data_IF_508412682965
#
_entry.id   IF_508412682965
#
_cell.length_a   1.000
_cell.length_b   1.000
_cell.length_c   1.000
_cell.angle_alpha   90.00
_cell.angle_beta   90.00
_cell.angle_gamma   90.00
#
_symmetry.space_group_name_H-M   'P 1'
#
loop_
_entity.id
_entity.type
_entity.pdbx_description
1 polymer ?
#
# COMPACT_ATOMS: atom_id res chain seq x y z
N UNK A 1 -61.82 51.94 32.43
CA UNK A 1 -61.63 50.10 32.18
C UNK A 1 -61.08 50.74 30.69
N UNK A 2 -60.33 50.08 30.66
CA UNK A 2 -59.05 50.45 29.23
C UNK A 2 -58.69 49.17 29.27
N UNK A 3 -59.47 48.32 28.02
CA UNK A 3 -59.09 47.24 27.43
C UNK A 3 -57.26 46.84 27.23
N UNK A 4 -56.75 46.45 27.20
CA UNK A 4 -54.84 46.41 25.76
C UNK A 4 -55.17 45.15 25.89
N UNK A 5 -55.51 45.47 24.03
CA UNK A 5 -54.69 44.44 23.07
C UNK A 5 -53.73 43.87 23.24
N UNK A 6 -53.31 43.21 23.56
CA UNK A 6 -51.70 42.40 23.07
C UNK A 6 -51.59 41.33 21.65
N UNK A 7 -50.90 42.17 21.18
CA UNK A 7 -50.76 41.61 19.55
C UNK A 7 -49.63 40.42 19.62
N UNK A 8 -49.76 39.66 19.28
CA UNK A 8 -48.56 38.49 19.35
C UNK A 8 -48.30 37.88 17.76
N UNK A 9 -46.76 38.65 17.76
CA UNK A 9 -46.31 38.51 16.24
C UNK A 9 -45.67 36.68 16.90
N UNK A 10 -46.23 35.93 16.14
CA UNK A 10 -45.63 34.73 15.41
C UNK A 10 -44.33 34.73 14.37
N UNK A 11 -43.21 34.21 15.49
CA UNK A 11 -42.04 34.01 14.40
C UNK A 11 -42.01 32.73 13.68
N UNK A 12 -42.06 33.06 12.39
CA UNK A 12 -42.09 31.54 11.76
C UNK A 12 -40.68 31.23 11.48
N UNK A 13 -40.25 30.26 12.28
CA UNK A 13 -39.39 29.77 12.15
C UNK A 13 -39.02 29.09 11.05
N UNK A 14 -38.31 28.95 9.60
CA UNK A 14 -38.52 28.45 9.08
C UNK A 14 -37.22 27.20 9.51
N UNK A 15 -37.50 25.91 9.60
CA UNK A 15 -36.72 25.01 9.73
C UNK A 15 -36.00 24.54 7.94
N UNK A 16 -35.22 24.97 7.72
CA UNK A 16 -34.60 24.38 6.36
C UNK A 16 -34.24 22.61 6.93
N UNK A 17 -35.02 21.80 6.51
CA UNK A 17 -34.73 20.36 6.36
C UNK A 17 -33.69 20.14 5.35
N UNK A 18 -32.30 20.44 5.94
CA UNK A 18 -31.00 19.69 5.29
C UNK A 18 -31.80 18.23 4.93
N UNK A 19 -31.97 17.76 3.55
CA UNK A 19 -32.43 16.00 3.79
C UNK A 19 -31.23 15.62 3.90
N UNK A 20 -30.33 14.55 4.50
CA UNK A 20 -28.94 13.65 4.09
C UNK A 20 -29.57 13.31 3.13
N UNK A 21 -28.58 13.41 2.50
CA UNK A 21 -28.67 12.77 0.94
C UNK A 21 -28.24 10.97 1.47
N UNK A 22 -29.19 9.99 0.46
CA UNK A 22 -28.59 8.80 0.75
C UNK A 22 -27.35 8.41 0.16
N UNK A 23 -26.52 7.63 1.13
CA UNK A 23 -24.87 7.70 0.30
C UNK A 23 -25.04 6.45 -0.86
N UNK A 24 -25.92 6.03 -1.29
CA UNK A 24 -25.92 5.59 -2.71
C UNK A 24 -26.11 6.65 -3.59
N UNK A 25 -26.57 7.72 -3.50
CA UNK A 25 -26.88 9.33 -4.34
C UNK A 25 -24.99 9.80 -4.35
N UNK A 26 -24.90 9.90 -3.19
CA UNK A 26 -23.52 10.24 -3.46
C UNK A 26 -22.38 9.39 -4.78
N UNK A 27 -22.55 7.88 -4.34
CA UNK A 27 -21.53 7.39 -5.26
C UNK A 27 -22.04 7.67 -6.83
N UNK A 28 -23.00 8.27 -7.49
CA UNK A 28 -22.88 8.48 -8.76
C UNK A 28 -22.56 10.18 -9.07
N UNK A 29 -22.16 10.41 -8.00
CA UNK A 29 -21.81 12.16 -8.64
C UNK A 29 -20.58 12.34 -8.97
N UNK A 30 -20.22 13.30 -9.82
CA UNK A 30 -19.30 13.78 -10.62
C UNK A 30 -18.38 15.03 -9.36
N UNK A 31 -16.99 15.02 -9.16
CA UNK A 31 -16.03 15.90 -8.84
C UNK A 31 -16.97 17.47 -8.24
N UNK A 32 -17.51 18.01 -9.71
CA UNK A 32 -17.72 19.44 -9.91
C UNK A 32 -19.22 18.98 -8.63
N UNK A 33 -20.39 18.24 -8.68
CA UNK A 33 -21.12 17.49 -8.12
C UNK A 33 -20.87 18.06 -6.26
N UNK A 34 -20.17 17.13 -6.12
CA UNK A 34 -19.70 16.34 -4.80
C UNK A 34 -18.81 17.92 -4.06
N UNK A 35 -17.82 18.16 -4.76
CA UNK A 35 -17.62 19.96 -4.10
C UNK A 35 -17.91 20.62 -3.58
N UNK A 36 -19.55 21.19 -3.66
CA UNK A 36 -20.11 22.18 -2.89
C UNK A 36 -20.56 21.31 -1.67
N UNK A 37 -20.73 20.32 -1.48
CA UNK A 37 -21.04 19.32 -0.38
C UNK A 37 -20.27 18.88 0.15
N UNK A 38 -18.86 18.91 0.18
CA UNK A 38 -17.16 18.55 0.59
C UNK A 38 -16.69 19.85 1.40
N UNK A 39 -17.10 21.76 0.71
CA UNK A 39 -16.77 22.22 1.50
C UNK A 39 -18.16 22.57 2.29
N UNK A 40 -19.19 22.25 2.40
CA UNK A 40 -19.76 22.58 3.60
C UNK A 40 -19.38 21.64 4.98
N UNK A 41 -18.64 20.43 4.46
CA UNK A 41 -18.27 19.28 5.31
C UNK A 41 -17.16 20.05 6.15
N UNK A 42 -16.45 20.49 5.00
CA UNK A 42 -14.97 21.45 5.60
C UNK A 42 -13.64 20.70 5.88
N UNK A 43 -13.80 19.87 6.11
CA UNK A 43 -12.39 18.70 6.08
C UNK A 43 -12.55 17.59 6.05
N UNK A 44 -11.70 16.58 5.56
CA UNK A 44 -11.67 14.86 5.57
C UNK A 44 -10.31 14.28 6.09
N UNK A 45 -11.00 13.17 6.42
CA UNK A 45 -9.50 12.48 7.28
C UNK A 45 -9.02 10.84 6.90
N UNK A 46 -8.00 10.71 6.33
CA UNK A 46 -7.04 9.89 5.43
C UNK A 46 -6.26 8.97 6.27
N UNK A 47 -6.41 7.79 6.67
CA UNK A 47 -5.12 7.35 7.11
C UNK A 47 -4.69 6.45 6.23
N UNK A 48 -3.19 6.36 5.92
CA UNK A 48 -2.40 6.04 4.70
C UNK A 48 -1.39 5.27 5.51
N UNK A 49 -1.21 4.43 4.44
CA UNK A 49 0.48 3.48 4.59
C UNK A 49 1.77 4.18 4.19
N UNK A 50 1.47 5.11 3.38
CA UNK A 50 2.44 5.84 2.95
C UNK A 50 2.35 7.61 3.42
N UNK A 51 3.70 7.80 3.59
CA UNK A 51 3.86 8.86 3.82
C UNK A 51 3.61 10.45 2.18
N UNK A 52 3.75 9.67 1.70
CA UNK A 52 3.58 10.44 0.76
C UNK A 52 1.97 11.14 0.84
N UNK A 53 1.20 10.72 1.39
CA UNK A 53 -0.21 11.46 1.77
C UNK A 53 -0.28 12.77 2.33
N UNK A 54 1.26 13.40 2.79
CA UNK A 54 1.11 14.36 3.09
C UNK A 54 1.48 15.27 1.84
N UNK A 55 2.00 14.90 0.91
CA UNK A 55 2.11 15.24 -0.58
C UNK A 55 0.56 15.43 -1.66
N UNK A 56 -0.35 14.97 -1.20
CA UNK A 56 -1.88 14.52 -1.73
C UNK A 56 -2.36 15.37 -0.68
N UNK A 57 -2.04 15.98 0.46
CA UNK A 57 -3.16 17.00 1.70
C UNK A 57 -2.56 18.15 0.91
N UNK A 58 -1.25 18.56 0.15
CA UNK A 58 -0.95 19.95 -0.43
C UNK A 58 -1.64 20.21 -1.37
N UNK A 59 -1.61 19.42 -2.29
CA UNK A 59 -2.29 19.10 -3.42
C UNK A 59 -3.55 19.20 -4.04
N UNK A 60 -4.20 18.69 -3.30
CA UNK A 60 -5.98 18.28 -2.39
C UNK A 60 -6.30 19.86 -2.26
N UNK A 61 -5.68 19.75 -1.33
CA UNK A 61 -5.71 21.74 -0.98
C UNK A 61 -5.81 23.20 -1.56
N UNK A 62 -5.05 22.60 -2.49
CA UNK A 62 -4.63 23.25 -4.03
C UNK A 62 -5.81 23.31 -4.89
N UNK A 63 -6.04 22.42 -4.79
CA UNK A 63 -7.08 21.96 -5.80
C UNK A 63 -8.44 22.23 -5.86
N UNK A 64 -8.73 22.09 -4.40
CA UNK A 64 -10.47 22.24 -3.39
C UNK A 64 -10.22 22.96 -2.33
N UNK A 65 -9.97 24.44 -2.78
CA UNK A 65 -9.79 25.43 -1.64
C UNK A 65 -11.12 25.73 -0.65
N UNK A 66 -10.74 25.51 0.51
CA UNK A 66 -11.82 25.00 1.67
C UNK A 66 -12.49 23.98 2.51
N UNK A 67 -11.08 22.78 1.97
CA UNK A 67 -11.64 21.42 2.52
C UNK A 67 -10.04 21.08 2.98
N UNK A 68 -10.09 20.87 4.31
CA UNK A 68 -9.06 20.67 5.16
C UNK A 68 -9.04 18.98 4.91
N UNK A 69 -7.97 18.41 4.25
CA UNK A 69 -7.29 17.17 4.16
C UNK A 69 -6.55 16.95 5.24
N UNK A 70 -6.68 16.10 5.98
CA UNK A 70 -6.05 15.36 7.55
C UNK A 70 -5.59 14.03 7.25
N UNK A 71 -3.96 14.20 6.94
CA UNK A 71 -3.16 12.77 6.46
C UNK A 71 -2.88 12.28 7.42
N UNK A 72 -2.80 11.37 7.82
CA UNK A 72 -1.92 9.96 8.88
C UNK A 72 -1.41 9.37 8.33
N UNK A 73 0.08 9.45 8.07
CA UNK A 73 0.90 8.36 7.77
C UNK A 73 1.42 7.22 9.08
N UNK A 74 0.06 6.14 9.08
CA UNK A 74 0.64 5.00 9.83
C UNK A 74 0.43 3.60 9.46
N UNK A 75 1.10 2.92 9.67
CA UNK A 75 0.94 1.74 8.85
C UNK A 75 -0.10 0.89 8.71
N UNK A 76 -0.97 0.01 8.05
CA UNK A 76 -1.47 -0.93 7.95
C UNK A 76 -2.06 -1.85 9.04
N UNK A 77 -0.74 -2.15 9.54
CA UNK A 77 -1.09 -3.10 10.59
C UNK A 77 -1.87 -2.18 11.85
N UNK A 78 -1.29 -1.05 12.03
CA UNK A 78 -1.81 0.14 12.62
C UNK A 78 -2.79 0.41 12.33
N UNK A 79 -3.57 0.72 11.26
CA UNK A 79 -5.07 0.96 10.85
C UNK A 79 -5.76 -0.05 10.64
N UNK A 80 -5.25 -0.92 10.75
CA UNK A 80 -6.18 -2.19 11.31
C UNK A 80 -6.91 -1.84 12.54
N UNK A 81 -5.86 -2.24 13.50
CA UNK A 81 -5.80 -1.96 14.93
C UNK A 81 -6.71 -1.41 15.61
N UNK A 82 -6.53 0.01 15.00
CA UNK A 82 -7.28 1.07 15.51
C UNK A 82 -8.59 1.16 14.68
N UNK A 83 -9.01 1.01 13.23
CA UNK A 83 -10.31 0.53 13.02
C UNK A 83 -11.03 -0.38 13.46
N UNK A 84 -10.65 -1.50 13.81
CA UNK A 84 -10.68 -2.60 14.81
C UNK A 84 -11.36 -1.79 15.67
N UNK A 85 -10.67 -1.00 16.67
CA UNK A 85 -10.64 -0.40 17.90
C UNK A 85 -12.36 0.71 17.80
N UNK A 86 -12.24 1.75 17.37
CA UNK A 86 -12.90 2.70 16.70
C UNK A 86 -14.26 2.50 16.55
N UNK A 87 -14.67 1.05 15.17
CA UNK A 87 -15.90 -0.26 15.33
C UNK A 87 -16.09 -0.27 17.05
N UNK A 88 -15.38 -1.16 17.67
CA UNK A 88 -16.05 -1.80 18.78
C UNK A 88 -16.64 -0.18 19.79
N UNK A 89 -15.96 0.54 19.80
CA UNK A 89 -16.07 1.86 20.30
C UNK A 89 -17.19 2.31 20.22
N UNK A 90 -17.41 2.32 19.00
CA UNK A 90 -19.12 2.81 17.86
C UNK A 90 -18.23 4.83 17.43
N UNK A 91 -17.64 4.71 17.12
CA UNK A 91 -16.68 5.99 16.83
C UNK A 91 -16.20 5.74 15.68
N UNK A 92 -16.16 6.78 14.83
CA UNK A 92 -15.58 7.05 13.22
C UNK A 92 -14.44 8.09 13.27
N UNK A 93 -13.29 7.76 13.34
CA UNK A 93 -12.46 8.96 13.00
C UNK A 93 -12.03 9.02 11.54
N UNK A 94 -11.55 8.16 11.05
CA UNK A 94 -10.81 8.04 9.50
C UNK A 94 -12.04 7.92 8.73
N UNK A 95 -12.07 8.79 7.52
CA UNK A 95 -13.34 9.12 6.58
C UNK A 95 -12.76 7.94 5.42
N UNK A 96 -11.38 7.81 5.15
CA UNK A 96 -10.74 7.09 3.79
C UNK A 96 -9.58 6.62 4.46
N UNK A 97 -9.69 5.36 4.48
CA UNK A 97 -8.60 3.98 4.08
C UNK A 97 -7.59 3.83 3.22
N UNK A 98 -6.29 4.38 3.00
CA UNK A 98 -5.36 3.98 2.41
C UNK A 98 -4.39 2.95 2.44
N UNK A 99 -4.49 1.49 2.45
CA UNK A 99 -3.64 0.35 2.56
C UNK A 99 -3.12 -0.57 1.81
N UNK A 100 -2.59 -0.97 2.20
CA UNK A 100 -1.64 -2.32 1.76
C UNK A 100 -2.05 -3.94 1.61
N UNK A 101 -2.50 -4.27 3.70
CA UNK A 101 -2.54 -5.26 3.76
C UNK A 101 -3.84 -6.27 3.48
N UNK A 102 -3.81 -6.56 2.57
CA UNK A 102 -5.23 -6.83 2.01
C UNK A 102 -5.56 -8.13 2.03
N UNK A 103 -4.50 -9.39 2.72
CA UNK A 103 -5.16 -10.66 3.58
C UNK A 103 -5.44 -10.39 4.45
N UNK A 104 -5.23 -9.16 5.50
CA UNK A 104 -5.81 -9.09 6.61
C UNK A 104 -7.13 -8.26 6.82
N UNK A 105 -6.99 -6.69 5.53
CA UNK A 105 -8.02 -6.02 5.44
C UNK A 105 -9.61 -6.58 5.16
N UNK A 106 -9.33 -7.60 4.01
CA UNK A 106 -10.57 -7.93 3.20
C UNK A 106 -11.55 -9.02 4.75
N UNK A 107 -10.60 -10.24 5.48
CA UNK A 107 -11.36 -10.32 6.72
C UNK A 107 -12.07 -9.62 7.59
N UNK A 108 -10.94 -8.82 8.15
CA UNK A 108 -11.06 -7.63 9.46
C UNK A 108 -11.48 -6.69 8.92
N UNK A 109 -11.67 -5.98 8.33
CA UNK A 109 -13.05 -4.68 8.14
C UNK A 109 -13.84 -4.97 7.18
N UNK A 110 -14.05 -5.44 5.79
CA UNK A 110 -14.63 -5.37 4.65
C UNK A 110 -15.64 -6.32 5.20
N UNK A 111 -15.36 -7.50 5.54
CA UNK A 111 -16.40 -9.08 5.48
C UNK A 111 -17.02 -8.32 6.72
N UNK A 112 -16.58 -7.40 8.21
CA UNK A 112 -16.47 -6.90 9.48
C UNK A 112 -17.86 -5.90 8.96
N UNK A 113 -17.51 -5.27 8.23
CA UNK A 113 -18.70 -4.14 7.69
C UNK A 113 -17.94 -2.89 8.22
N UNK A 114 -16.57 -2.47 8.29
CA UNK A 114 -16.05 -1.60 9.19
C UNK A 114 -15.57 -0.64 7.50
N UNK A 115 -15.15 -1.37 6.99
CA UNK A 115 -15.04 -0.14 5.66
C UNK A 115 -15.85 -0.52 4.34
N UNK A 116 -16.42 0.19 3.25
CA UNK A 116 -16.59 -0.03 2.06
C UNK A 116 -16.02 -0.17 1.19
N UNK A 117 -16.16 -0.66 -0.30
CA UNK A 117 -15.53 -0.52 -1.60
C UNK A 117 -16.43 1.10 -2.11
N UNK A 118 -15.65 1.98 -2.57
CA UNK A 118 -16.38 2.98 -3.92
C UNK A 118 -15.41 3.34 -4.19
N UNK A 119 -15.96 3.07 -6.27
CA UNK A 119 -15.17 3.43 -7.58
C UNK A 119 -15.84 4.94 -8.24
N UNK A 120 -15.06 5.59 -8.08
CA UNK A 120 -15.28 7.04 -8.69
C UNK A 120 -16.54 6.73 -10.50
N UNK A 121 -17.19 7.11 -10.35
CA UNK A 121 -17.87 6.97 -11.64
C UNK A 121 -16.79 7.01 -12.85
N UNK A 122 -16.11 8.37 -12.65
CA UNK A 122 -15.35 9.12 -13.43
C UNK A 122 -14.15 7.89 -14.13
N UNK A 123 -14.18 6.92 -13.27
CA UNK A 123 -12.77 5.84 -13.83
C UNK A 123 -13.16 5.03 -14.06
N UNK A 124 -14.50 4.40 -13.31
CA UNK A 124 -14.78 3.05 -14.10
C UNK A 124 -14.75 2.15 -14.90
N UNK A 125 -14.77 2.84 -15.75
CA UNK A 125 -14.32 2.46 -17.17
C UNK A 125 -12.61 2.52 -17.81
N UNK A 126 -12.14 3.06 -16.77
CA UNK A 126 -10.67 2.72 -16.97
C UNK A 126 -9.99 2.10 -15.99
N UNK A 127 -10.54 1.69 -14.64
CA UNK A 127 -9.54 0.44 -14.14
C UNK A 127 -10.36 -1.12 -14.30
N UNK A 128 -9.91 -1.90 -14.69
CA UNK A 128 -9.91 -3.55 -15.13
C UNK A 128 -10.58 -3.75 -13.75
N UNK A 129 -11.71 -4.45 -13.73
CA UNK A 129 -12.96 -4.65 -12.81
C UNK A 129 -11.63 -5.65 -11.57
N UNK A 130 -11.20 -6.47 -11.82
CA UNK A 130 -10.18 -7.25 -10.63
C UNK A 130 -9.32 -6.26 -10.25
N UNK A 131 -8.91 -4.65 -10.32
CA UNK A 131 -8.58 -4.05 -9.24
C UNK A 131 -9.89 -2.72 -8.96
N UNK A 132 -11.39 -3.01 -9.04
CA UNK A 132 -12.22 -2.63 -9.10
C UNK A 132 -12.61 -3.19 -7.32
N UNK A 133 -12.79 -4.44 -7.77
CA UNK A 133 -13.85 -5.36 -6.94
C UNK A 133 -12.45 -6.63 -5.70
N UNK A 134 -12.45 -6.75 -5.07
CA UNK A 134 -14.19 -6.55 -3.99
C UNK A 134 -13.46 -5.41 -3.14
N UNK A 135 -12.39 -4.68 -3.29
CA UNK A 135 -11.81 -2.59 -2.99
C UNK A 135 -10.96 -2.03 -3.89
N UNK A 136 -11.30 -1.30 -4.44
CA UNK A 136 -10.43 0.18 -5.18
C UNK A 136 -9.05 -0.31 -4.95
N UNK A 137 -8.34 -0.70 -6.09
CA UNK A 137 -6.80 -0.85 -6.03
C UNK A 137 -6.42 0.58 -6.78
N UNK A 138 -5.53 1.76 -6.08
CA UNK A 138 -5.25 2.68 -7.10
C UNK A 138 -3.96 2.36 -7.57
N UNK A 139 -3.12 1.51 -7.49
CA UNK A 139 -2.23 0.90 -7.76
C UNK A 139 -1.75 -0.21 -7.55
N UNK A 140 -0.48 -0.91 -8.32
CA UNK A 140 -0.06 -1.93 -7.54
C UNK A 140 1.91 -1.28 -6.86
N UNK A 141 2.22 -1.80 -5.67
CA UNK A 141 3.26 -1.53 -5.01
C UNK A 141 4.02 -2.42 -5.00
N UNK A 142 5.30 -3.08 -4.82
CA UNK A 142 6.04 -3.87 -4.75
C UNK A 142 6.63 -3.96 -3.34
N UNK A 143 7.16 -5.41 -2.41
CA UNK A 143 8.51 -5.35 -1.65
C UNK A 143 9.02 -6.59 -2.67
N UNK A 144 10.52 -5.85 -2.94
CA UNK A 144 11.26 -6.66 -3.90
C UNK A 144 12.76 -6.66 -3.31
N UNK A 145 13.60 -7.24 -3.50
CA UNK A 145 15.09 -7.08 -4.00
C UNK A 145 15.63 -6.15 -4.41
N UNK A 146 15.93 -5.31 -3.72
CA UNK A 146 17.13 -3.60 -4.07
C UNK A 146 18.75 -3.99 -3.76
N UNK A 147 19.49 -3.74 -5.00
CA UNK A 147 20.42 -3.51 -4.85
C UNK A 147 21.36 -2.50 -5.02
N UNK A 148 22.97 -1.72 -5.00
CA UNK A 148 23.16 -0.65 -5.41
C UNK A 148 24.04 -0.57 -6.58
N UNK A 149 23.47 0.42 -7.56
CA UNK A 149 23.72 0.06 -8.73
C UNK A 149 25.45 0.72 -8.74
N UNK A 150 25.26 1.28 -8.13
CA UNK A 150 26.89 2.44 -8.20
C UNK A 150 27.88 1.20 -7.98
N UNK A 151 28.08 0.24 -7.29
CA UNK A 151 28.78 -1.14 -6.73
C UNK A 151 28.68 -1.66 -7.53
N UNK A 152 27.59 -2.19 -8.16
CA UNK A 152 27.32 -3.18 -9.06
C UNK A 152 26.71 -2.59 -10.69
N UNK A 153 27.64 -1.59 -11.52
CA UNK A 153 27.07 -1.32 -12.63
C UNK A 153 26.64 -2.15 -13.83
N UNK A 154 27.10 -3.44 -13.66
CA UNK A 154 26.68 -4.66 -14.61
C UNK A 154 26.02 -5.14 -14.33
N UNK A 155 24.52 -5.10 -13.22
CA UNK A 155 23.19 -5.41 -12.79
C UNK A 155 23.61 -6.23 -11.53
N UNK A 156 22.00 -6.70 -10.92
CA UNK A 156 21.83 -7.09 -9.62
C UNK A 156 23.20 -7.84 -9.67
N UNK A 157 23.85 -8.01 -8.29
CA UNK A 157 24.73 -8.97 -7.42
C UNK A 157 24.56 -9.94 -7.32
N UNK A 158 22.76 -10.80 -7.09
CA UNK A 158 22.06 -11.98 -6.79
C UNK A 158 21.16 -12.25 -8.15
N UNK A 159 21.03 -13.23 -8.71
CA UNK A 159 20.78 -13.72 -9.76
C UNK A 159 19.68 -14.99 -9.66
N UNK A 160 19.84 -15.90 -8.23
CA UNK A 160 19.00 -16.36 -7.41
C UNK A 160 18.24 -16.29 -5.72
N UNK A 161 17.74 -16.11 -5.22
CA UNK A 161 17.22 -15.66 -3.64
C UNK A 161 18.29 -16.52 -2.95
N UNK A 162 18.32 -18.00 -3.40
CA UNK A 162 19.58 -18.88 -2.51
C UNK A 162 20.67 -18.50 -2.28
N UNK A 163 21.08 -17.77 -3.09
CA UNK A 163 22.29 -16.82 -3.10
C UNK A 163 23.05 -16.61 -1.48
N UNK A 164 21.50 -15.68 -0.99
CA UNK A 164 21.58 -14.87 -0.14
C UNK A 164 21.72 -15.46 1.34
N UNK A 165 21.71 -17.11 1.58
CA UNK A 165 21.94 -17.79 2.29
C UNK A 165 23.19 -18.46 2.42
N UNK A 166 23.82 -17.98 1.82
CA UNK A 166 25.37 -18.36 1.52
C UNK A 166 26.20 -17.56 2.25
N UNK A 167 27.59 -17.88 2.86
CA UNK A 167 28.29 -17.22 3.15
C UNK A 167 29.01 -15.87 2.70
N UNK A 168 28.88 -16.20 1.29
CA UNK A 168 29.20 -14.50 0.76
C UNK A 168 28.05 -13.68 1.04
N UNK A 169 26.86 -14.16 1.70
CA UNK A 169 25.95 -13.05 1.67
C UNK A 169 25.47 -13.04 3.55
N UNK A 170 26.33 -13.03 3.95
CA UNK A 170 26.45 -13.59 5.29
C UNK A 170 26.30 -12.35 6.19
N UNK A 171 24.85 -11.83 6.85
CA UNK A 171 25.08 -10.28 7.73
C UNK A 171 24.79 -9.28 6.67
N UNK A 172 24.76 -9.44 5.08
CA UNK A 172 24.50 -8.47 4.31
C UNK A 172 22.88 -8.51 3.51
N UNK A 173 22.16 -9.07 3.98
CA UNK A 173 20.21 -8.58 3.85
C UNK A 173 20.28 -7.96 4.79
N UNK A 174 19.17 -7.21 3.87
CA UNK A 174 19.08 -6.07 5.08
C UNK A 174 16.71 -6.13 4.53
N UNK A 175 16.52 -6.30 5.56
CA UNK A 175 14.92 -6.18 5.62
C UNK A 175 13.93 -5.43 6.69
N UNK A 176 13.24 -5.13 6.47
CA UNK A 176 12.01 -4.34 7.71
C UNK A 176 11.86 -5.76 8.67
N UNK A 177 11.40 -5.45 9.95
CA UNK A 177 11.27 -6.96 10.67
C UNK A 177 9.53 -7.14 10.09
N UNK A 178 9.57 -8.58 9.66
CA UNK A 178 8.19 -8.76 8.97
C UNK A 178 6.89 -8.98 10.01
N UNK A 179 7.15 -9.42 11.20
CA UNK A 179 6.36 -8.81 12.55
C UNK A 179 5.73 -7.82 12.83
N UNK A 180 6.30 -6.48 12.22
CA UNK A 180 6.44 -4.80 12.76
C UNK A 180 5.61 -4.29 11.42
N UNK A 181 5.43 -5.29 9.97
CA UNK A 181 4.86 -4.62 8.43
C UNK A 181 4.57 -5.94 7.84
N UNK A 182 3.04 -5.96 7.93
CA UNK A 182 2.18 -6.66 7.21
C UNK A 182 2.53 -7.24 5.67
N UNK A 183 3.73 -6.23 5.06
CA UNK A 183 3.80 -6.32 3.34
C UNK A 183 5.32 -6.91 3.48
N UNK A 184 5.73 -6.88 4.53
CA UNK A 184 6.70 -7.92 4.42
C UNK A 184 6.68 -9.37 5.40
N UNK A 185 5.59 -9.42 5.88
CA UNK A 185 4.96 -11.37 6.19
C UNK A 185 4.63 -11.54 5.00
N UNK A 186 3.64 -10.81 4.25
CA UNK A 186 3.06 -11.38 2.95
C UNK A 186 4.19 -11.32 1.84
N UNK A 187 5.12 -10.92 2.11
CA UNK A 187 6.69 -11.51 1.35
C UNK A 187 6.91 -13.02 1.64
N UNK A 188 7.39 -12.87 3.20
CA UNK A 188 7.64 -14.10 3.86
C UNK A 188 6.45 -15.14 3.41
N UNK A 189 5.18 -14.72 3.52
CA UNK A 189 4.03 -16.10 3.04
C UNK A 189 4.22 -16.88 1.83
N UNK A 190 4.18 -15.43 0.81
CA UNK A 190 4.35 -15.52 -0.80
C UNK A 190 5.35 -16.82 -0.98
N UNK A 191 6.73 -16.66 -0.20
CA UNK A 191 7.94 -17.63 -0.41
C UNK A 191 7.74 -19.15 0.07
N UNK A 192 6.56 -19.18 0.46
CA UNK A 192 6.25 -20.28 1.10
C UNK A 192 5.05 -20.94 0.31
N UNK A 193 4.04 -20.07 0.32
CA UNK A 193 3.44 -20.58 -0.76
C UNK A 193 3.64 -20.96 -2.53
N UNK A 194 5.21 -20.55 -2.77
CA UNK A 194 5.76 -20.43 -3.92
C UNK A 194 6.56 -21.74 -3.42
N UNK A 195 6.50 -22.30 -2.50
CA UNK A 195 7.59 -23.55 -2.63
C UNK A 195 8.16 -24.48 -3.48
N UNK A 196 7.69 -24.76 -4.24
CA UNK A 196 7.55 -25.61 -6.11
C UNK A 196 8.47 -24.71 -6.77
N UNK A 197 9.02 -23.72 -6.87
CA UNK A 197 9.31 -22.81 -7.34
C UNK A 197 10.81 -22.26 -6.51
N UNK A 198 10.49 -22.21 -5.13
CA UNK A 198 11.81 -22.14 -4.67
C UNK A 198 12.44 -23.37 -4.51
N UNK A 199 12.31 -24.72 -4.59
CA UNK A 199 12.71 -25.98 -4.88
C UNK A 199 13.39 -26.16 -6.16
N UNK A 200 12.75 -25.67 -7.13
CA UNK A 200 13.19 -25.71 -8.53
C UNK A 200 14.66 -24.59 -8.75
N UNK A 201 14.45 -23.70 -7.99
CA UNK A 201 15.25 -22.40 -7.95
C UNK A 201 16.59 -23.18 -7.00
N UNK A 202 16.45 -23.52 -6.36
CA UNK A 202 17.17 -24.58 -4.81
C UNK A 202 18.45 -25.39 -6.02
N UNK A 203 17.50 -26.51 -6.96
CA UNK A 203 18.43 -27.06 -7.54
C UNK A 203 19.14 -26.42 -9.04
N UNK A 204 18.48 -25.41 -9.38
CA UNK A 204 19.19 -24.77 -10.19
C UNK A 204 20.34 -23.73 -9.60
N UNK A 205 20.47 -23.30 -8.36
CA UNK A 205 21.60 -22.98 -7.47
C UNK A 205 22.55 -23.94 -7.40
N UNK A 206 21.83 -24.73 -6.72
CA UNK A 206 23.48 -25.51 -5.93
C UNK A 206 23.21 -27.37 -6.91
N UNK A 207 22.85 -27.63 -8.10
CA UNK A 207 22.73 -28.47 -8.30
C UNK A 207 22.75 -29.78 -7.78
N UNK A 208 21.74 -29.93 -7.05
CA UNK A 208 21.19 -31.18 -5.98
C UNK A 208 20.00 -30.87 -5.35
N UNK A 209 19.22 -31.66 -4.96
CA UNK A 209 17.69 -31.32 -4.46
C UNK A 209 18.13 -30.91 -2.95
N UNK A 210 16.93 -30.31 -2.59
CA UNK A 210 17.09 -29.79 -1.13
C UNK A 210 16.51 -30.38 -0.17
N UNK A 211 17.67 -30.29 1.11
CA UNK A 211 17.43 -31.14 2.09
C UNK A 211 16.75 -30.02 2.88
N UNK A 212 15.60 -30.18 3.48
CA UNK A 212 14.55 -29.72 4.07
C UNK A 212 14.86 -29.58 5.28
N UNK A 213 15.81 -30.18 6.53
CA UNK A 213 16.21 -30.06 7.29
C UNK A 213 15.21 -29.59 8.38
N UNK A 214 13.89 -30.60 8.79
CA UNK A 214 12.75 -30.21 9.44
C UNK A 214 11.95 -28.93 9.25
N UNK A 215 12.36 -28.44 8.43
CA UNK A 215 11.20 -27.33 7.22
C UNK A 215 10.13 -28.02 6.75
N UNK A 216 9.07 -27.80 6.56
CA UNK A 216 7.65 -28.74 5.78
C UNK A 216 8.16 -28.31 4.16
N UNK A 217 8.80 -27.63 3.69
CA UNK A 217 8.87 -27.15 2.12
C UNK A 217 10.34 -25.96 2.22
N UNK A 218 10.37 -26.09 0.78
CA UNK A 218 11.85 -25.67 0.36
C UNK A 218 11.60 -23.76 0.68
N UNK A 219 10.07 -23.34 0.79
CA UNK A 219 9.88 -21.81 1.36
C UNK A 219 10.47 -21.22 2.92
N UNK A 220 9.58 -22.44 3.80
CA UNK A 220 10.03 -22.33 5.55
C UNK A 220 11.46 -22.89 5.49
N UNK A 221 12.50 -23.77 4.73
CA UNK A 221 13.61 -23.87 4.32
C UNK A 221 14.74 -22.67 4.19
N UNK A 222 14.33 -21.80 3.09
CA UNK A 222 14.13 -20.67 2.44
C UNK A 222 14.52 -19.42 3.76
N UNK A 223 13.37 -19.69 4.75
CA UNK A 223 13.14 -18.61 5.42
C UNK A 223 13.96 -18.58 6.79
N UNK A 224 14.22 -20.29 7.39
CA UNK A 224 14.99 -20.57 8.45
C UNK A 224 16.56 -20.46 7.71
N UNK A 225 17.48 -20.70 6.86
CA UNK A 225 18.25 -20.19 6.30
C UNK A 225 18.54 -19.15 6.26
N UNK A 226 18.03 -18.03 5.76
CA UNK A 226 18.23 -16.57 5.82
C UNK A 226 18.46 -15.91 7.11
N UNK A 227 17.89 -16.44 8.02
CA UNK A 227 17.47 -15.94 9.17
C UNK A 227 18.94 -16.32 10.61
N UNK A 228 19.42 -17.71 9.62
CA UNK A 228 20.67 -18.53 10.01
C UNK A 228 21.65 -17.80 9.24
N UNK A 229 21.41 -17.30 8.33
CA UNK A 229 22.86 -16.23 7.81
C UNK A 229 23.08 -14.92 8.18
N UNK A 230 22.51 -14.83 9.30
CA UNK A 230 22.04 -13.34 9.95
C UNK A 230 21.78 -12.27 9.07
N UNK A 231 20.89 -12.40 9.06
CA UNK A 231 19.18 -11.56 8.02
C UNK A 231 19.58 -10.34 9.02
N UNK A 232 19.65 -9.24 8.71
CA UNK A 232 19.95 -8.23 9.36
C UNK A 232 18.30 -7.38 9.10
N UNK A 233 17.60 -7.04 10.54
CA UNK A 233 16.01 -6.55 10.71
C UNK A 233 16.30 -5.06 10.81
N UNK A 234 15.33 -4.17 10.94
CA UNK A 234 15.25 -2.93 10.54
C UNK A 234 13.83 -2.46 11.13
N UNK A 235 13.59 -1.23 11.31
CA UNK A 235 12.38 -0.77 11.66
C UNK A 235 11.43 0.16 11.04
N UNK A 236 12.60 0.63 10.08
CA UNK A 236 11.74 1.54 8.49
C UNK A 236 12.11 0.83 7.27
N UNK A 237 11.53 1.18 6.36
CA UNK A 237 11.82 1.27 4.82
C UNK A 237 13.12 1.98 4.80
N UNK A 238 12.86 3.32 5.17
CA UNK A 238 14.14 3.98 4.88
C UNK A 238 15.54 3.53 5.44
N UNK A 239 15.72 2.93 6.62
CA UNK A 239 16.88 2.24 7.04
C UNK A 239 17.15 0.99 6.48
N UNK A 240 16.15 0.66 5.38
CA UNK A 240 16.44 -0.53 4.34
C UNK A 240 17.07 0.12 3.35
N UNK A 241 16.58 1.13 2.78
CA UNK A 241 17.12 2.13 1.51
C UNK A 241 18.61 3.20 1.80
N UNK A 242 18.67 3.46 3.11
CA UNK A 242 20.15 3.89 3.04
C UNK A 242 21.27 2.65 3.19
N UNK A 243 20.87 1.39 4.40
CA UNK A 243 21.80 0.37 3.93
C UNK A 243 22.26 0.29 2.80
N UNK A 244 21.21 0.03 2.21
CA UNK A 244 21.07 -0.56 0.60
C UNK A 244 21.93 0.29 -0.59
N UNK A 245 21.12 1.96 -0.31
CA UNK A 245 21.53 2.46 -1.63
C UNK A 245 22.74 3.29 -1.36
N UNK A 246 22.61 3.87 0.11
CA UNK A 246 23.58 5.02 0.02
C UNK A 246 25.34 4.73 -0.93
N UNK A 247 25.40 5.80 -1.72
CA UNK A 247 26.16 5.80 -2.81
C UNK A 247 27.84 5.53 -1.90
N UNK A 248 29.27 5.38 -2.56
CA UNK A 248 30.41 5.44 -2.17
C UNK A 248 30.58 3.94 -0.93
N UNK A 249 30.18 2.95 -1.09
CA UNK A 249 29.97 1.86 -0.36
C UNK A 249 31.06 0.83 -1.52
N UNK A 250 31.72 0.01 -1.11
CA UNK A 250 32.45 -0.85 -1.78
C UNK A 250 32.00 -2.49 -1.91
N UNK A 251 31.07 -2.52 -0.81
CA UNK A 251 30.76 -3.82 -0.51
C UNK A 251 29.01 -3.70 -0.25
N UNK A 252 28.37 -3.15 -0.59
CA UNK A 252 26.65 -2.77 -0.13
C UNK A 252 26.17 -4.29 0.62
N UNK A 253 25.50 -3.94 1.31
CA UNK A 253 24.29 -4.91 1.33
C UNK A 253 23.26 -5.24 0.40
N UNK A 254 22.39 -5.97 0.12
CA UNK A 254 21.25 -6.40 -0.95
C UNK A 254 19.92 -6.19 0.27
N UNK A 255 18.67 -5.67 -0.07
CA UNK A 255 17.74 -5.48 1.13
C UNK A 255 16.49 -5.94 0.28
N UNK A 256 15.45 -6.40 0.98
CA UNK A 256 14.22 -5.83 0.41
C UNK A 256 13.12 -4.74 0.81
N UNK A 257 12.93 -4.02 -0.46
CA UNK A 257 12.06 -2.88 0.39
C UNK A 257 11.28 -2.34 -0.94
N UNK A 258 10.75 -1.09 -1.21
CA UNK A 258 9.82 -1.12 -2.52
C UNK A 258 10.65 -0.45 -3.61
N UNK A 259 10.70 -0.79 -4.27
CA UNK A 259 11.24 -0.62 -5.90
C UNK A 259 10.47 1.13 -6.40
N UNK A 260 9.47 1.29 -5.73
CA UNK A 260 9.17 2.89 -6.01
C UNK A 260 10.07 3.59 -4.94
N UNK A 261 10.93 3.21 -4.32
CA UNK A 261 11.99 4.34 -3.48
C UNK A 261 13.33 4.26 -4.24
N UNK A 262 13.08 4.12 -5.15
CA UNK A 262 14.24 4.41 -6.31
C UNK A 262 14.10 6.02 -6.36
N UNK A 263 12.96 6.09 -6.74
CA UNK A 263 12.46 7.93 -6.58
C UNK A 263 13.31 9.05 -5.81
N UNK A 264 13.58 8.97 -4.77
CA UNK A 264 14.48 9.55 -4.04
C UNK A 264 16.16 8.91 -4.15
N UNK A 265 16.39 8.48 -5.14
CA UNK A 265 17.86 8.67 -5.36
C UNK A 265 18.64 10.02 -5.33
N UNK A 266 18.23 10.59 -6.08
CA UNK A 266 18.54 11.58 -6.69
C UNK A 266 18.87 12.81 -5.49
N UNK A 267 17.45 12.68 -4.64
CA UNK A 267 17.89 13.70 -3.14
C UNK A 267 18.11 13.27 -2.45
N UNK A 268 18.28 12.14 -2.14
CA UNK A 268 18.87 11.42 -0.86
C UNK A 268 20.34 10.81 -0.88
N UNK A 269 20.56 10.99 -2.09
CA UNK A 269 22.08 10.11 -2.89
C UNK A 269 22.32 8.81 -2.63
N UNK A 270 20.95 8.36 -3.07
CA UNK A 270 21.20 6.88 -3.25
C UNK A 270 21.56 6.55 -4.61
N UNK A 271 21.39 5.14 -4.64
CA UNK A 271 21.92 3.85 -5.96
C UNK A 271 21.05 2.92 -6.00
N UNK A 272 19.78 3.07 -5.63
CA UNK A 272 18.69 1.74 -5.53
C UNK A 272 18.40 1.59 -7.08
N UNK A 273 18.74 0.58 -7.14
CA UNK A 273 18.39 -0.40 -8.77
C UNK A 273 17.27 -1.61 -8.34
N UNK A 274 16.18 -2.01 -8.65
CA UNK A 274 15.71 -3.44 -8.78
C UNK A 274 16.01 -4.42 -9.45
N UNK A 275 16.41 -5.39 -8.82
CA UNK A 275 17.19 -6.91 -8.92
C UNK A 275 16.01 -7.70 -9.62
N UNK A 276 15.45 -7.30 -11.39
CA UNK A 276 14.16 -8.17 -11.60
C UNK A 276 15.62 -9.18 -12.48
N UNK A 277 14.46 -10.45 -12.44
CA UNK A 277 14.79 -11.36 -13.18
C UNK A 277 15.82 -12.32 -12.40
N UNK A 278 15.87 -11.58 -10.93
CA UNK A 278 16.46 -12.89 -9.54
C UNK A 278 15.54 -14.06 -9.69
N UNK A 279 15.86 -15.34 -9.56
CA UNK A 279 14.87 -16.49 -9.38
C UNK A 279 14.89 -17.03 -8.14
N UNK A 280 13.96 -17.55 -7.57
CA UNK A 280 12.41 -17.96 -8.62
C UNK A 280 12.00 -16.31 -9.03
N UNK A 281 11.76 -15.50 -8.25
CA UNK A 281 11.25 -13.95 -8.52
C UNK A 281 12.41 -13.06 -7.23
N UNK A 282 12.37 -11.75 -7.60
CA UNK A 282 12.66 -10.67 -6.62
C UNK A 282 11.71 -10.21 -5.38
N UNK A 283 10.72 -10.90 -5.13
CA UNK A 283 9.50 -10.50 -4.27
C UNK A 283 8.72 -10.32 -4.61
N UNK A 284 7.43 -9.66 -4.42
CA UNK A 284 6.04 -9.64 -4.50
C UNK A 284 5.84 -7.89 -4.76
N UNK A 285 4.55 -8.73 -5.68
CA UNK A 285 3.35 -6.98 -6.44
C UNK A 285 2.39 -6.81 -5.08
N UNK A 286 1.81 -5.95 -5.02
CA UNK A 286 0.48 -6.11 -3.91
C UNK A 286 -0.28 -5.07 -4.19
N UNK A 287 -1.73 -5.01 -4.63
CA UNK A 287 -2.46 -3.45 -4.20
C UNK A 287 -2.29 -2.28 -3.13
N UNK A 288 -1.82 -1.36 -3.44
CA UNK A 288 -2.50 -0.28 -2.86
C UNK A 288 -3.99 0.34 -2.77
N UNK A 289 -4.94 -0.09 -1.92
CA UNK A 289 -6.21 0.21 -1.63
C UNK A 289 -7.00 0.93 -1.16
N UNK A 290 -8.03 2.15 -1.93
CA UNK A 290 -8.56 3.11 -1.52
C UNK A 290 -9.86 2.28 -0.73
N UNK A 291 -10.64 2.32 0.40
CA UNK A 291 -11.80 2.50 0.81
C UNK A 291 -12.52 3.69 1.19
N UNK A 292 -13.37 3.53 1.41
CA UNK A 292 -14.39 4.76 2.80
C UNK A 292 -14.29 3.93 3.82
N UNK A 293 -14.52 4.44 5.05
CA UNK A 293 -15.08 4.29 6.14
C UNK A 293 -16.66 3.91 6.00
N UNK A 294 -17.93 2.69 6.52
CA UNK A 294 -18.50 2.28 6.15
C UNK A 294 -19.85 3.89 6.71
N UNK A 295 -19.57 4.04 7.61
CA UNK A 295 -19.93 5.77 8.33
C UNK A 295 -18.95 6.67 8.53
N UNK A 296 -18.93 7.48 7.25
CA UNK A 296 -17.90 8.25 7.21
C UNK A 296 -18.31 9.58 7.68
N UNK A 297 -17.66 10.41 8.58
CA UNK A 297 -18.06 11.71 9.03
C UNK A 297 -18.57 12.86 7.84
N UNK A 298 -17.23 12.63 7.04
CA UNK A 298 -17.20 13.68 5.49
C UNK A 298 -17.50 13.08 4.42
N UNK A 299 -18.59 12.38 4.28
CA UNK A 299 -19.03 11.12 2.97
C UNK A 299 -19.11 11.69 1.35
N UNK A 300 -18.93 13.02 1.31
CA UNK A 300 -18.95 14.00 0.29
C UNK A 300 -17.41 14.08 -0.53
N UNK A 301 -16.72 14.88 0.94
CA UNK A 301 -15.38 14.90 0.92
C UNK A 301 -14.41 13.75 0.91
N UNK A 302 -14.64 12.36 0.79
CA UNK A 302 -14.48 11.17 1.40
C UNK A 302 -14.11 10.86 -0.22
N UNK A 303 -15.13 10.66 -1.14
CA UNK A 303 -15.58 10.67 -2.49
C UNK A 303 -14.63 11.36 -3.10
N UNK A 304 -14.81 13.02 -3.01
CA UNK A 304 -13.67 13.68 -4.07
C UNK A 304 -12.42 13.25 -3.83
N UNK A 305 -11.85 13.49 -2.63
CA UNK A 305 -10.66 12.76 -2.15
C UNK A 305 -10.02 11.74 -3.10
N UNK A 306 -11.00 10.47 -2.88
CA UNK A 306 -10.85 9.45 -3.43
C UNK A 306 -10.88 9.13 -4.88
N UNK A 307 -11.42 10.32 -5.72
CA UNK A 307 -11.44 10.26 -6.87
C UNK A 307 -9.77 11.36 -7.15
N UNK A 308 -9.74 12.20 -6.34
CA UNK A 308 -8.54 12.78 -6.74
C UNK A 308 -7.44 12.29 -6.76
N UNK A 309 -7.54 10.92 -5.35
CA UNK A 309 -6.33 10.07 -5.98
C UNK A 309 -6.18 9.32 -6.85
N UNK A 310 -7.08 8.38 -7.98
CA UNK A 310 -7.27 8.25 -8.60
C UNK A 310 -6.48 9.02 -9.70
N UNK A 311 -5.97 10.43 -9.57
CA UNK A 311 -5.63 11.56 -10.58
C UNK A 311 -6.73 11.64 -11.45
N UNK A 312 -6.80 12.76 -12.12
CA UNK A 312 -7.55 13.37 -13.73
C UNK A 312 -7.24 13.08 -14.82
N UNK A 313 -8.16 13.69 -15.68
CA UNK A 313 -8.02 13.32 -17.42
C UNK A 313 -6.18 13.55 -18.08
N UNK A 314 -5.54 14.42 -17.27
CA UNK A 314 -3.75 14.70 -17.79
C UNK A 314 -3.59 13.23 -18.33
N UNK A 315 -2.13 13.04 -19.14
CA UNK A 315 -1.83 12.14 -18.91
C UNK A 315 -0.82 11.07 -18.10
N UNK A 316 -0.56 11.73 -17.19
CA UNK A 316 0.22 11.43 -16.06
C UNK A 316 -1.19 11.24 -14.30
N UNK A 317 -2.09 11.48 -15.08
CA UNK A 317 -3.28 11.67 -13.88
C UNK A 317 -3.71 12.52 -12.96
N UNK A 318 -2.48 13.48 -13.22
CA UNK A 318 -2.28 15.05 -12.46
C UNK A 318 -1.96 14.96 -11.13
N UNK A 319 -2.24 16.30 -10.60
CA UNK A 319 -1.37 16.37 -8.92
C UNK A 319 -1.81 15.39 -7.78
N UNK A 320 -3.06 14.61 -7.87
CA UNK A 320 -3.27 13.90 -6.73
C UNK A 320 -3.03 12.35 -6.87
N UNK A 321 -2.17 12.01 -8.31
CA UNK A 321 -1.61 10.75 -9.01
C UNK A 321 -0.21 11.51 -9.25
N UNK A 322 0.48 12.30 -9.00
CA UNK A 322 1.83 12.76 -9.25
C UNK A 322 2.49 11.71 -8.41
N UNK A 323 2.64 11.93 -6.79
CA UNK A 323 3.06 11.23 -5.76
C UNK A 323 3.44 9.57 -5.87
N UNK A 324 2.50 9.42 -7.12
CA UNK A 324 2.38 7.69 -6.80
C UNK A 324 3.05 7.63 -9.00
N UNK A 325 3.16 8.43 -9.44
CA UNK A 325 3.60 8.32 -10.82
C UNK A 325 5.05 8.26 -10.95
N UNK A 326 5.75 7.00 -10.58
CA UNK A 326 7.12 6.68 -10.14
C UNK A 326 7.08 5.34 -10.53
N UNK A 327 9.04 5.16 -10.86
CA UNK A 327 9.04 3.58 -11.30
C UNK A 327 9.16 3.20 -10.15
N UNK A 328 8.30 1.74 -10.35
CA UNK A 328 7.95 0.77 -9.15
C UNK A 328 6.67 1.02 -8.79
N UNK A 329 5.89 1.93 -8.82
CA UNK A 329 4.45 1.76 -8.86
C UNK A 329 3.64 1.57 -9.89
N UNK A 330 2.90 1.04 -10.29
CA UNK A 330 1.95 0.17 -11.51
C UNK A 330 0.55 1.20 -11.05
N UNK A 331 0.07 2.57 -11.67
CA UNK A 331 -1.06 2.93 -11.40
C UNK A 331 -2.47 1.92 -12.26
N UNK A 332 -3.49 1.77 -11.86
CA UNK A 332 -4.53 0.80 -12.05
C UNK A 332 -5.33 0.94 -13.32
N UNK A 333 -5.12 2.78 -13.41
CA UNK A 333 -5.74 3.26 -14.62
C UNK A 333 -5.07 2.55 -15.99
N UNK A 334 -5.89 2.01 -17.40
CA UNK A 334 -5.68 1.73 -18.50
C UNK A 334 -5.12 2.79 -19.59
N UNK A 335 -5.86 3.85 -19.01
CA UNK A 335 -5.48 5.68 -20.04
C UNK A 335 -4.24 6.24 -19.36
N UNK A 336 -3.72 5.74 -18.33
CA UNK A 336 -2.65 6.39 -17.65
C UNK A 336 -0.98 5.43 -18.39
N UNK A 337 -0.36 6.13 -19.09
CA UNK A 337 0.88 5.34 -19.20
C UNK A 337 2.14 4.96 -18.27
N UNK A 338 2.36 3.78 -18.31
CA UNK A 338 3.32 3.42 -17.10
C UNK A 338 4.53 4.47 -17.14
N UNK A 339 5.21 4.56 -16.22
CA UNK A 339 6.32 5.45 -15.97
C UNK A 339 7.46 4.91 -16.95
N UNK A 340 8.03 5.64 -17.32
CA UNK A 340 9.00 5.08 -18.42
C UNK A 340 9.84 5.12 -18.14
N UNK A 341 10.62 5.14 -16.72
CA UNK A 341 11.88 4.29 -16.26
C UNK A 341 11.53 3.41 -15.27
N UNK A 342 10.45 2.31 -15.57
CA UNK A 342 9.79 1.23 -14.55
C UNK A 342 10.15 0.41 -15.64
N UNK A 343 10.62 -0.87 -15.25
CA UNK A 343 10.19 -1.96 -15.57
C UNK A 343 9.05 -2.31 -16.44
N UNK A 344 8.41 -2.83 -17.52
CA UNK A 344 6.87 -3.22 -17.93
C UNK A 344 6.32 -4.29 -17.03
N UNK A 345 5.34 -4.05 -16.55
CA UNK A 345 4.76 -4.82 -15.47
C UNK A 345 4.54 -6.31 -16.08
N UNK A 346 4.76 -6.67 -17.56
CA UNK A 346 4.69 -7.43 -18.06
C UNK A 346 5.92 -8.08 -18.15
N UNK A 347 7.45 -7.46 -17.97
CA UNK A 347 8.41 -7.87 -18.05
C UNK A 347 8.87 -8.23 -16.36
N UNK A 348 8.49 -7.69 -15.36
CA UNK A 348 8.44 -7.54 -14.45
C UNK A 348 7.73 -9.00 -13.83
N UNK A 349 9.22 -9.77 -13.07
CA UNK A 349 9.03 -11.08 -12.73
C UNK A 349 8.85 -11.66 -11.31
N UNK A 350 8.75 -10.02 -10.32
CA UNK A 350 7.74 -10.45 -8.85
C UNK A 350 6.91 -11.19 -8.62
N UNK A 351 6.60 -11.78 -8.08
CA UNK A 351 5.09 -12.33 -7.46
C UNK A 351 3.81 -12.05 -7.63
N UNK A 352 2.88 -12.00 -8.29
CA UNK A 352 1.19 -11.44 -7.49
C UNK A 352 1.05 -12.31 -5.93
N UNK A 353 0.79 -11.75 -5.16
CA UNK A 353 0.04 -11.87 -3.99
C UNK A 353 -1.44 -12.90 -4.04
N UNK A 354 -1.63 -13.54 -3.61
CA UNK A 354 -2.97 -14.27 -3.56
C UNK A 354 -3.16 -13.78 -2.15
N UNK A 355 -4.39 -12.88 -2.22
CA UNK A 355 -4.47 -12.45 -0.97
C UNK A 355 -5.40 -13.68 0.21
N UNK A 356 -6.59 -13.97 -0.70
CA UNK A 356 -6.97 -15.25 0.13
C UNK A 356 -6.44 -16.37 0.74
N UNK A 357 -4.95 -17.30 -0.64
CA UNK A 357 -4.51 -18.26 0.26
C UNK A 357 -3.19 -17.70 1.26
N UNK A 358 -2.65 -16.61 0.89
CA UNK A 358 -1.63 -15.85 1.65
C UNK A 358 -2.40 -15.72 3.00
N UNK A 359 -3.53 -14.94 3.64
CA UNK A 359 -4.67 -15.50 4.49
C UNK A 359 -4.84 -16.37 5.65
N UNK A 360 -4.55 -17.36 4.76
CA UNK A 360 -4.63 -18.86 5.09
C UNK A 360 -3.28 -19.38 6.08
N UNK A 361 -2.46 -19.15 5.82
CA UNK A 361 -0.97 -19.42 6.29
C UNK A 361 -0.26 -18.10 7.00
N UNK A 362 -0.47 -16.95 6.96
CA UNK A 362 0.06 -15.89 6.97
C UNK A 362 0.39 -16.03 8.64
N UNK A 363 -0.53 -16.73 9.38
CA UNK A 363 -0.38 -16.17 10.90
C UNK A 363 1.01 -17.58 11.24
N UNK A 364 1.00 -18.85 10.78
CA UNK A 364 1.52 -19.84 10.59
C UNK A 364 3.11 -19.61 10.60
N UNK A 365 3.10 -18.48 9.68
CA UNK A 365 4.77 -17.86 8.80
C UNK A 365 5.15 -17.01 9.95
N UNK A 366 4.27 -16.38 10.67
CA UNK A 366 4.63 -15.02 11.65
C UNK A 366 5.26 -15.86 12.86
N UNK A 367 4.26 -17.01 13.36
CA UNK A 367 4.87 -17.65 14.14
C UNK A 367 6.05 -18.41 14.02
N UNK A 368 6.02 -19.38 13.14
CA UNK A 368 7.74 -19.34 12.38
C UNK A 368 8.61 -18.32 12.81
N UNK A 369 8.53 -17.68 12.33
CA UNK A 369 9.45 -16.45 12.25
C UNK A 369 9.70 -15.42 14.11
N UNK A 370 8.44 -15.60 14.63
CA UNK A 370 8.61 -15.28 15.79
C UNK A 370 9.96 -16.45 16.49
N UNK A 371 9.92 -17.30 16.17
CA UNK A 371 10.94 -18.53 16.83
C UNK A 371 12.48 -18.40 16.08
N UNK A 372 12.36 -17.87 15.36
CA UNK A 372 14.02 -17.51 14.64
C UNK A 372 14.22 -16.29 15.13
N UNK A 373 13.98 -15.22 15.38
CA UNK A 373 14.65 -14.02 16.37
C UNK A 373 14.79 -14.36 17.74
#
# INVERSE_FOLDING_TARGET
MKVLTATRLGAIGILMSTAALAQDDLDTMTPEELLPLAQEEGTVTVYSFTSRIGRVETAFEEAYPGIDLQGFDISSTEQIARLTAEAQAGVTNADIIYVSDVPVVLPALLEAGIIANYVPPRVADRVPAEFQSPLLAQRLSTKVLMYNEEANPDGSPVTNLWQLTTDDWRGRVVMVDPLQRGDYLDLMTEIVLRSGEMDEAYEAQFGQAIDLDGAANAGERFIMDLFANDLILVGSTDDVNIAVGAIGQENPPVGFTSYSDRRDNEDEGWALQVANGVEPAPGIIFPAILALSTEPNNPAAARLVIDFLMGDETETGGPGLAPFYVAGDYVTRTDIPPHPDAVPLDDFTAWRITPAETAKIRAEIGDLILTLQ
#
